data_IF_753950700220
#
_entry.id   IF_753950700220
#
_cell.length_a   1.000
_cell.length_b   1.000
_cell.length_c   1.000
_cell.angle_alpha   90.00
_cell.angle_beta   90.00
_cell.angle_gamma   90.00
#
_symmetry.space_group_name_H-M   'P 1'
#
loop_
_entity.id
_entity.type
_entity.pdbx_description
1 polymer ?
#
# COMPACT_ATOMS: atom_id res chain seq x y z
N UNK A 1 -37.15 9.58 -24.93
CA UNK A 1 -37.96 10.33 -24.12
C UNK A 1 -37.84 10.35 -22.39
N UNK A 2 -37.41 11.35 -21.98
CA UNK A 2 -37.01 11.56 -21.02
C UNK A 2 -38.76 12.18 -20.27
N UNK A 3 -38.28 11.26 -19.29
CA UNK A 3 -39.76 11.27 -18.32
C UNK A 3 -39.45 12.48 -17.38
N UNK A 4 -40.43 13.20 -17.64
CA UNK A 4 -40.54 14.48 -16.17
C UNK A 4 -40.64 13.61 -15.01
N UNK A 5 -39.40 14.41 -14.48
CA UNK A 5 -38.93 14.01 -13.08
C UNK A 5 -40.54 14.89 -12.18
N UNK A 6 -41.21 14.41 -11.96
CA UNK A 6 -42.31 14.69 -10.76
C UNK A 6 -41.40 14.74 -9.26
N UNK A 7 -41.40 16.08 -9.57
CA UNK A 7 -40.93 16.47 -8.00
C UNK A 7 -41.72 17.02 -7.28
N UNK A 8 -41.50 16.17 -5.92
CA UNK A 8 -42.14 15.53 -4.55
C UNK A 8 -41.69 16.87 -3.80
N UNK A 9 -43.10 17.12 -3.70
CA UNK A 9 -42.91 18.20 -2.12
C UNK A 9 -42.36 17.60 -0.88
N UNK A 10 -41.45 18.30 -0.37
CA UNK A 10 -40.89 17.68 0.96
C UNK A 10 -40.13 19.09 1.95
N UNK A 11 -40.52 18.66 3.36
CA UNK A 11 -39.41 19.63 3.86
C UNK A 11 -38.41 19.02 4.39
N UNK A 12 -37.34 19.64 4.58
CA UNK A 12 -35.81 19.47 5.24
C UNK A 12 -35.42 20.27 5.86
N UNK A 13 -34.91 20.00 6.99
CA UNK A 13 -34.33 20.58 8.42
C UNK A 13 -32.92 19.96 8.47
N UNK A 14 -31.83 21.01 8.25
CA UNK A 14 -30.79 20.71 8.57
C UNK A 14 -30.44 20.77 10.31
N UNK A 15 -30.29 19.61 10.44
CA UNK A 15 -30.23 19.50 12.03
C UNK A 15 -28.70 19.21 12.45
N UNK A 16 -27.85 19.27 12.00
CA UNK A 16 -26.43 18.81 11.77
C UNK A 16 -25.28 19.32 10.67
N UNK A 17 -24.44 20.13 10.98
CA UNK A 17 -23.43 20.14 9.85
C UNK A 17 -22.09 20.09 10.51
N UNK A 18 -20.98 19.50 10.29
CA UNK A 18 -19.71 19.10 10.24
C UNK A 18 -19.08 19.69 8.75
N UNK A 19 -18.02 19.76 9.05
CA UNK A 19 -16.98 20.05 7.92
C UNK A 19 -16.95 19.09 6.81
N UNK A 20 -16.81 17.81 7.50
CA UNK A 20 -17.84 16.44 5.75
C UNK A 20 -19.01 15.97 6.30
N UNK A 21 -19.57 16.74 6.83
CA UNK A 21 -20.82 15.69 6.76
C UNK A 21 -21.98 16.71 6.93
N UNK A 22 -22.90 16.32 6.67
CA UNK A 22 -24.30 16.81 6.95
C UNK A 22 -24.93 16.24 7.18
N UNK A 23 -26.02 16.53 8.27
CA UNK A 23 -27.62 15.72 9.32
C UNK A 23 -29.04 16.36 8.60
N UNK A 24 -29.82 15.36 7.58
CA UNK A 24 -30.87 16.15 7.55
C UNK A 24 -32.08 15.42 7.52
N UNK A 25 -32.79 16.47 8.42
CA UNK A 25 -34.39 15.54 8.50
C UNK A 25 -35.28 15.80 7.23
N UNK A 26 -36.15 14.82 7.10
CA UNK A 26 -36.75 14.90 5.96
C UNK A 26 -38.37 14.69 6.28
N UNK A 27 -39.40 15.20 6.04
CA UNK A 27 -40.84 14.90 6.46
C UNK A 27 -41.60 15.25 4.50
N UNK A 28 -41.85 14.27 4.86
CA UNK A 28 -42.70 13.99 3.64
C UNK A 28 -43.94 13.82 3.72
N UNK A 29 -45.45 14.66 2.94
CA UNK A 29 -46.52 14.79 3.53
C UNK A 29 -47.46 13.48 3.31
N UNK A 30 -48.23 13.12 3.95
CA UNK A 30 -49.24 11.40 3.65
C UNK A 30 -49.92 11.29 2.45
N UNK A 31 -50.27 12.64 2.04
CA UNK A 31 -51.13 12.80 0.94
C UNK A 31 -50.06 11.96 -0.43
N UNK A 32 -49.03 12.29 -0.25
CA UNK A 32 -47.91 12.30 -1.23
C UNK A 32 -47.36 10.86 -1.05
N UNK A 33 -47.12 10.57 -0.14
CA UNK A 33 -46.61 9.04 0.11
C UNK A 33 -47.84 7.99 -0.28
N UNK A 34 -49.13 8.13 -0.03
CA UNK A 34 -50.18 7.47 -0.48
C UNK A 34 -50.39 7.29 -2.00
N UNK A 35 -50.24 8.50 -3.08
CA UNK A 35 -50.30 8.51 -3.95
C UNK A 35 -48.83 7.92 -4.53
N UNK A 36 -47.77 7.83 -4.30
CA UNK A 36 -46.82 6.70 -4.49
C UNK A 36 -47.20 5.70 -4.32
N UNK A 37 -47.60 5.14 -2.98
CA UNK A 37 -48.11 3.44 -2.86
C UNK A 37 -48.78 2.86 -3.77
N UNK A 38 -50.06 4.28 -3.92
CA UNK A 38 -51.28 3.91 -5.42
C UNK A 38 -50.33 3.52 -6.51
N UNK A 39 -48.97 4.62 -6.71
CA UNK A 39 -48.50 3.93 -7.78
C UNK A 39 -47.86 2.82 -7.98
N UNK A 40 -47.35 2.41 -6.64
CA UNK A 40 -46.23 1.16 -6.96
C UNK A 40 -47.08 -0.03 -6.86
N UNK A 41 -48.59 0.42 -6.35
CA UNK A 41 -49.88 -0.97 -6.64
C UNK A 41 -50.08 -0.95 -7.92
N UNK A 42 -50.29 0.12 -9.13
CA UNK A 42 -50.52 0.21 -10.18
C UNK A 42 -49.16 -0.31 -11.15
N UNK A 43 -47.67 -0.29 -10.62
CA UNK A 43 -46.73 -1.19 -11.30
C UNK A 43 -46.74 -2.61 -10.79
N UNK A 44 -47.47 -3.33 -9.87
CA UNK A 44 -47.27 -4.46 -9.10
C UNK A 44 -48.19 -4.86 -9.90
N UNK A 45 -49.76 -4.68 -9.98
CA UNK A 45 -50.49 -4.83 -10.72
C UNK A 45 -50.38 -5.26 -12.53
N UNK A 46 -49.22 -4.48 -13.15
CA UNK A 46 -49.17 -4.55 -14.19
C UNK A 46 -47.81 -6.19 -14.61
N UNK A 47 -46.97 -6.30 -13.43
CA UNK A 47 -46.06 -7.00 -13.59
C UNK A 47 -46.37 -8.43 -13.01
N UNK A 48 -47.60 -8.61 -11.92
CA UNK A 48 -47.52 -9.44 -11.39
C UNK A 48 -48.37 -10.61 -11.89
N UNK A 49 -48.37 -12.23 -11.75
CA UNK A 49 -49.19 -13.09 -12.18
C UNK A 49 -49.79 -13.84 -11.16
N UNK A 50 -50.94 -13.69 -11.25
CA UNK A 50 -51.92 -14.10 -9.81
C UNK A 50 -52.27 -15.72 -10.80
N UNK A 51 -52.52 -16.59 -10.31
CA UNK A 51 -53.39 -18.00 -10.61
C UNK A 51 -54.91 -17.11 -10.47
N UNK A 52 -55.61 -17.77 -11.47
CA UNK A 52 -56.96 -17.39 -12.01
C UNK A 52 -57.17 -16.01 -12.30
N UNK A 53 -56.39 -15.05 -12.59
CA UNK A 53 -56.15 -13.92 -13.32
C UNK A 53 -55.61 -13.82 -14.84
N UNK A 54 -55.68 -13.09 -15.53
CA UNK A 54 -54.96 -12.47 -16.56
C UNK A 54 -54.01 -11.62 -16.51
N UNK A 55 -52.91 -11.70 -16.82
CA UNK A 55 -51.82 -10.89 -16.35
C UNK A 55 -51.77 -9.43 -16.91
N UNK A 56 -51.83 -8.78 -15.56
CA UNK A 56 -51.91 -7.31 -15.76
C UNK A 56 -53.54 -7.04 -15.84
N UNK A 57 -55.18 -7.77 -15.67
CA UNK A 57 -55.73 -7.16 -15.04
C UNK A 57 -56.68 -8.09 -13.84
N UNK A 58 -55.45 -8.01 -12.97
CA UNK A 58 -55.87 -8.50 -11.56
C UNK A 58 -57.01 -7.16 -10.73
N UNK A 59 -57.97 -7.83 -10.35
CA UNK A 59 -58.50 -6.52 -9.33
C UNK A 59 -57.66 -6.14 -8.39
N UNK A 60 -57.78 -4.80 -8.24
CA UNK A 60 -56.96 -4.01 -7.30
C UNK A 60 -56.94 -4.49 -5.79
N UNK A 61 -58.13 -4.77 -5.33
CA UNK A 61 -58.74 -5.31 -3.72
C UNK A 61 -57.70 -6.26 -3.69
N UNK A 62 -57.60 -7.18 -4.70
CA UNK A 62 -56.56 -8.35 -4.57
C UNK A 62 -54.97 -8.15 -4.51
N UNK A 63 -54.40 -7.50 -5.39
CA UNK A 63 -53.25 -6.89 -5.00
C UNK A 63 -52.99 -5.70 -3.82
N UNK A 64 -53.72 -5.40 -3.24
CA UNK A 64 -53.81 -4.75 -2.72
C UNK A 64 -53.65 -5.15 -0.80
N UNK A 65 -54.68 -6.25 -1.24
CA UNK A 65 -54.72 -7.54 0.03
C UNK A 65 -53.07 -8.80 0.17
N UNK A 66 -52.85 -8.34 -0.62
CA UNK A 66 -51.79 -9.43 -0.92
C UNK A 66 -50.22 -8.88 -1.01
N UNK A 67 -50.12 -7.49 -1.44
CA UNK A 67 -48.92 -7.34 -1.43
C UNK A 67 -48.70 -5.73 -0.92
N UNK A 68 -49.68 -5.51 0.45
CA UNK A 68 -49.45 -3.99 0.94
C UNK A 68 -48.38 -3.99 1.71
N UNK A 69 -47.44 -4.49 2.16
CA UNK A 69 -46.37 -4.24 2.99
C UNK A 69 -45.21 -4.03 1.77
N UNK A 70 -45.17 -5.23 0.37
CA UNK A 70 -44.58 -4.44 -0.77
C UNK A 70 -44.54 -3.33 -1.13
N UNK A 71 -46.18 -2.82 -1.68
CA UNK A 71 -46.28 -1.49 -1.72
C UNK A 71 -45.72 -0.67 -1.08
N UNK A 72 -46.09 -0.57 0.14
CA UNK A 72 -45.67 0.49 1.08
C UNK A 72 -43.98 0.61 1.31
N UNK A 73 -43.01 -0.64 1.39
CA UNK A 73 -41.71 -0.49 1.16
C UNK A 73 -41.19 -0.32 0.19
N UNK A 74 -41.69 -0.58 -1.33
CA UNK A 74 -41.32 0.04 -2.41
C UNK A 74 -41.46 1.75 -2.38
N UNK A 75 -43.02 1.96 -1.83
CA UNK A 75 -42.98 3.67 -2.17
C UNK A 75 -41.91 4.39 -1.03
N UNK A 76 -41.57 3.86 -0.21
CA UNK A 76 -41.01 4.53 1.06
C UNK A 76 -39.67 4.54 0.55
N UNK A 77 -39.02 3.52 -0.57
CA UNK A 77 -37.82 3.45 -1.03
C UNK A 77 -37.39 4.45 -2.31
N UNK A 78 -38.52 4.60 -2.87
CA UNK A 78 -38.83 5.53 -4.06
C UNK A 78 -38.85 6.95 -3.78
N UNK A 79 -39.48 7.52 -2.85
CA UNK A 79 -39.44 8.66 -1.86
C UNK A 79 -37.96 8.92 -1.75
N UNK A 80 -37.38 8.13 -0.42
CA UNK A 80 -36.70 8.63 -0.34
C UNK A 80 -35.50 8.63 -0.82
N UNK A 81 -35.02 7.46 -2.10
CA UNK A 81 -34.48 8.32 -2.94
C UNK A 81 -34.55 9.38 -3.90
N UNK A 82 -35.72 9.88 -4.21
CA UNK A 82 -36.14 10.71 -5.04
C UNK A 82 -35.77 12.28 -4.09
N UNK A 83 -36.04 11.99 -2.78
CA UNK A 83 -36.11 13.77 -1.58
C UNK A 83 -34.95 13.70 -1.16
N UNK A 84 -33.65 12.01 -1.47
CA UNK A 84 -32.65 12.66 -0.17
C UNK A 84 -31.74 13.15 -1.37
N UNK A 85 -31.73 12.95 -3.16
CA UNK A 85 -31.18 13.71 -3.64
C UNK A 85 -31.77 15.02 -3.87
N UNK A 86 -32.59 15.53 -4.03
CA UNK A 86 -33.39 17.05 -4.04
C UNK A 86 -32.88 17.65 -2.76
N UNK A 87 -32.91 16.81 -1.70
CA UNK A 87 -32.32 17.86 -0.03
C UNK A 87 -31.02 18.05 -0.26
N UNK A 88 -30.06 17.30 -1.03
CA UNK A 88 -28.66 17.56 -1.07
C UNK A 88 -28.40 18.97 -1.93
N UNK A 89 -29.28 18.82 -3.40
CA UNK A 89 -28.95 19.54 -4.26
C UNK A 89 -29.75 21.21 -3.80
N UNK A 90 -30.73 21.63 -2.57
CA UNK A 90 -31.17 22.63 -2.15
C UNK A 90 -30.06 23.49 -0.96
N UNK A 91 -29.07 22.34 -0.67
CA UNK A 91 -28.25 22.51 0.48
C UNK A 91 -26.83 23.15 -0.59
N UNK A 92 -26.51 22.68 -1.54
CA UNK A 92 -25.46 23.00 -2.83
C UNK A 92 -24.65 22.25 -2.16
N UNK A 93 -24.88 20.47 -1.47
CA UNK A 93 -23.81 20.13 -0.92
C UNK A 93 -23.26 19.07 -2.10
N UNK A 94 -21.98 19.37 -2.08
CA UNK A 94 -21.15 17.90 -3.26
C UNK A 94 -21.11 16.82 -1.64
N UNK A 95 -21.82 15.68 -2.05
CA UNK A 95 -21.61 14.46 -1.56
C UNK A 95 -20.39 13.44 -1.44
N UNK A 96 -19.62 12.85 -0.98
CA UNK A 96 -18.98 11.45 -1.62
C UNK A 96 -19.75 10.48 -2.16
N UNK A 97 -20.42 9.78 -1.44
CA UNK A 97 -21.18 8.85 -1.45
C UNK A 97 -22.73 8.83 -1.12
N UNK A 98 -23.58 7.88 -1.66
CA UNK A 98 -25.23 8.22 -1.77
C UNK A 98 -25.20 7.59 -0.13
N UNK A 99 -26.08 9.03 0.40
CA UNK A 99 -26.31 9.27 2.00
C UNK A 99 -26.94 7.80 2.64
N UNK A 100 -26.38 7.93 3.76
CA UNK A 100 -26.89 6.35 4.40
C UNK A 100 -28.07 6.86 5.64
N UNK A 101 -29.57 6.14 5.28
CA UNK A 101 -30.74 6.81 6.33
C UNK A 101 -30.39 5.94 7.49
N UNK A 102 -30.32 6.53 8.72
CA UNK A 102 -30.16 6.28 9.88
C UNK A 102 -31.43 5.86 10.32
N UNK A 103 -32.49 6.68 10.27
CA UNK A 103 -33.78 6.09 11.13
C UNK A 103 -35.06 6.79 9.97
N UNK A 104 -36.14 5.63 10.13
CA UNK A 104 -37.14 6.36 9.07
C UNK A 104 -38.39 5.36 10.18
N UNK A 105 -39.42 6.24 10.29
CA UNK A 105 -40.46 6.30 10.97
C UNK A 105 -41.83 6.14 9.48
N UNK A 106 -42.66 5.78 9.18
CA UNK A 106 -43.63 5.24 8.54
C UNK A 106 -44.86 4.16 9.25
N UNK A 107 -45.51 5.29 9.28
CA UNK A 107 -47.37 4.51 9.49
C UNK A 107 -48.43 4.62 8.30
N UNK A 108 -48.69 3.92 8.35
CA UNK A 108 -49.92 4.00 6.91
C UNK A 108 -50.81 5.04 7.23
N UNK A 109 -51.11 5.67 6.29
CA UNK A 109 -52.14 7.22 6.71
C UNK A 109 -51.17 8.18 7.22
N UNK A 110 -50.15 8.03 7.62
CA UNK A 110 -48.95 9.31 8.32
C UNK A 110 -47.95 9.78 7.45
N UNK A 111 -47.54 10.79 8.11
CA UNK A 111 -46.35 11.52 6.80
C UNK A 111 -45.08 10.64 6.92
N UNK A 112 -44.28 10.45 5.96
CA UNK A 112 -42.84 9.80 6.08
C UNK A 112 -42.28 10.58 6.78
N UNK A 113 -41.56 10.18 7.88
CA UNK A 113 -40.10 10.68 8.48
C UNK A 113 -38.89 10.22 8.20
N UNK A 114 -38.39 10.47 8.12
CA UNK A 114 -36.40 9.89 7.74
C UNK A 114 -35.15 10.83 8.02
N UNK A 115 -34.31 10.63 8.80
CA UNK A 115 -33.09 11.41 8.86
C UNK A 115 -32.20 10.29 7.94
N UNK A 116 -31.37 11.29 7.19
CA UNK A 116 -30.22 10.50 6.85
C UNK A 116 -29.17 11.43 6.93
N UNK A 117 -27.43 11.21 6.76
CA UNK A 117 -26.45 11.49 7.05
C UNK A 117 -25.83 11.51 5.53
N UNK A 118 -24.87 12.47 5.11
CA UNK A 118 -24.45 12.26 4.15
C UNK A 118 -22.93 13.06 4.19
N UNK A 119 -21.80 12.36 3.73
CA UNK A 119 -20.40 13.22 3.81
C UNK A 119 -20.23 13.39 2.59
N UNK A 120 -19.32 14.77 2.72
CA UNK A 120 -18.88 15.78 1.45
C UNK A 120 -17.61 16.23 1.73
N UNK A 121 -16.72 16.34 0.54
CA UNK A 121 -15.69 16.60 0.17
C UNK A 121 -15.59 18.88 0.99
N UNK A 122 -14.66 18.31 2.17
CA UNK A 122 -14.50 19.67 2.89
C UNK A 122 -14.04 20.61 1.73
N UNK A 123 -14.28 22.03 2.69
CA UNK A 123 -13.64 23.65 1.97
C UNK A 123 -12.71 23.48 2.76
N UNK A 124 -11.55 23.45 2.05
CA UNK A 124 -10.56 23.65 3.14
C UNK A 124 -9.30 25.04 2.60
N UNK A 125 -9.15 25.95 3.30
CA UNK A 125 -8.26 27.20 2.96
C UNK A 125 -6.80 26.47 3.50
N UNK A 126 -5.79 26.38 2.54
CA UNK A 126 -4.26 26.14 3.02
C UNK A 126 -3.48 27.30 2.92
N UNK A 127 -2.75 27.49 4.52
CA UNK A 127 -2.21 28.01 5.19
C UNK A 127 -0.44 27.61 4.67
N UNK A 128 -0.04 28.37 4.87
CA UNK A 128 1.66 27.87 4.71
C UNK A 128 2.57 27.33 3.97
N UNK A 129 2.13 27.15 2.85
CA UNK A 129 2.67 26.00 1.72
C UNK A 129 3.79 26.95 1.00
N UNK A 130 3.94 27.88 1.37
CA UNK A 130 4.74 28.80 0.17
C UNK A 130 5.94 28.96 1.54
N UNK A 131 7.26 29.10 1.25
CA UNK A 131 8.71 29.53 2.29
C UNK A 131 8.97 28.15 3.47
N UNK A 132 8.29 26.91 3.13
CA UNK A 132 8.89 25.58 3.50
C UNK A 132 10.09 25.65 4.17
N UNK A 133 10.22 26.07 5.14
CA UNK A 133 11.74 25.49 6.12
C UNK A 133 11.97 24.31 5.84
N UNK A 134 12.71 23.83 5.06
CA UNK A 134 13.57 22.68 4.41
C UNK A 134 14.84 22.18 5.00
N UNK A 135 15.33 21.45 5.29
CA UNK A 135 16.93 20.96 5.84
C UNK A 135 17.20 20.03 4.52
N UNK A 136 18.19 20.72 3.27
CA UNK A 136 18.59 19.57 2.73
C UNK A 136 20.04 18.97 3.19
N UNK A 137 20.45 17.71 3.89
CA UNK A 137 21.17 17.12 3.59
C UNK A 137 21.90 16.19 2.49
N UNK A 138 23.28 17.44 2.55
CA UNK A 138 23.46 16.64 0.98
C UNK A 138 25.32 15.99 1.63
N UNK A 139 24.93 14.57 1.30
CA UNK A 139 26.24 13.77 1.96
C UNK A 139 27.70 14.07 0.90
N UNK A 140 29.13 14.15 1.44
CA UNK A 140 29.83 14.06 -0.09
C UNK A 140 30.57 13.20 -0.41
N UNK A 141 30.60 12.43 -1.52
CA UNK A 141 31.25 11.36 -2.36
C UNK A 141 32.71 11.14 -1.72
N UNK A 142 33.03 10.91 -0.63
CA UNK A 142 35.03 10.51 -0.33
C UNK A 142 35.30 9.58 -0.85
N UNK A 143 36.22 9.00 -0.98
CA UNK A 143 37.23 8.39 -1.60
C UNK A 143 37.24 6.89 -0.46
N UNK A 144 36.77 6.90 0.65
CA UNK A 144 36.48 5.99 1.87
C UNK A 144 35.24 5.77 1.64
N UNK A 145 34.48 6.61 1.00
CA UNK A 145 32.92 5.84 1.00
C UNK A 145 32.54 5.15 -0.50
N UNK A 146 33.62 5.85 -1.83
CA UNK A 146 33.88 4.69 -2.96
C UNK A 146 34.29 3.77 -2.47
N UNK A 147 35.50 3.22 -1.67
CA UNK A 147 35.93 1.91 -1.06
C UNK A 147 35.14 1.02 -0.60
N UNK A 148 34.35 1.46 0.02
CA UNK A 148 33.38 0.70 0.77
C UNK A 148 32.03 0.44 -0.60
N UNK A 149 31.83 0.91 -1.66
CA UNK A 149 31.02 0.60 -2.28
C UNK A 149 31.71 -0.26 -3.40
N UNK A 150 33.27 -0.56 -3.64
CA UNK A 150 33.96 -1.53 -4.03
C UNK A 150 34.04 -2.50 -3.78
N UNK A 151 34.32 -2.40 -2.05
CA UNK A 151 34.49 -4.07 -1.49
C UNK A 151 32.91 -4.62 -1.73
N UNK A 152 31.68 -3.98 -1.19
CA UNK A 152 30.47 -3.79 -1.42
C UNK A 152 30.26 -5.19 -2.70
N UNK A 153 30.59 -4.77 -3.93
CA UNK A 153 30.38 -4.92 -5.05
C UNK A 153 31.57 -6.07 -4.92
N UNK A 154 32.81 -6.34 -4.82
CA UNK A 154 33.58 -7.21 -4.77
C UNK A 154 33.22 -8.46 -3.76
N UNK A 155 32.40 -7.97 -2.43
CA UNK A 155 31.91 -9.29 -1.73
C UNK A 155 30.77 -9.61 -2.52
N UNK A 156 29.62 -8.99 -3.24
CA UNK A 156 28.42 -9.57 -3.99
C UNK A 156 28.79 -10.43 -5.18
N UNK A 157 29.80 -10.51 -5.35
CA UNK A 157 30.55 -11.14 -6.71
C UNK A 157 31.89 -12.05 -6.15
N UNK A 158 31.63 -12.07 -5.06
CA UNK A 158 32.86 -13.50 -4.48
C UNK A 158 32.73 -14.49 -4.81
N UNK A 159 33.31 -15.30 -5.23
CA UNK A 159 33.22 -16.71 -5.17
C UNK A 159 33.53 -17.78 -4.07
N UNK A 160 32.79 -18.83 -3.97
CA UNK A 160 32.90 -19.87 -2.84
C UNK A 160 33.94 -20.66 -3.59
N UNK A 161 35.22 -20.64 -3.02
CA UNK A 161 36.33 -22.01 -3.15
C UNK A 161 36.85 -22.62 -2.41
N UNK A 162 37.19 -23.76 -2.32
CA UNK A 162 38.12 -24.51 -1.42
C UNK A 162 38.74 -23.82 -0.11
N UNK A 163 38.40 -24.04 1.07
CA UNK A 163 39.07 -23.19 1.85
C UNK A 163 40.63 -23.72 1.91
N UNK A 164 41.68 -22.96 1.73
CA UNK A 164 43.20 -23.93 2.09
C UNK A 164 43.78 -23.77 3.44
N UNK A 165 42.83 -23.81 4.24
CA UNK A 165 42.67 -23.79 5.62
C UNK A 165 41.67 -25.42 5.90
N UNK A 166 42.31 -26.08 6.88
CA UNK A 166 41.85 -27.89 7.10
C UNK A 166 40.54 -27.45 8.48
N UNK A 167 40.90 -26.09 8.98
CA UNK A 167 40.14 -26.13 10.00
C UNK A 167 38.55 -25.20 10.03
N UNK A 168 37.81 -25.35 10.16
CA UNK A 168 36.48 -24.18 10.01
C UNK A 168 36.96 -22.90 11.06
N UNK A 169 36.57 -22.08 10.13
CA UNK A 169 36.45 -20.32 11.15
C UNK A 169 35.51 -20.15 11.78
N UNK A 170 35.57 -18.73 11.99
CA UNK A 170 34.02 -18.27 12.01
C UNK A 170 33.72 -17.48 10.83
N UNK A 171 34.48 -17.33 9.62
CA UNK A 171 34.08 -16.48 8.35
C UNK A 171 34.20 -17.75 7.13
N UNK A 172 33.83 -19.23 7.51
CA UNK A 172 34.17 -19.99 7.04
C UNK A 172 32.91 -20.76 6.57
N UNK A 173 32.32 -20.80 5.20
CA UNK A 173 30.84 -21.79 4.39
C UNK A 173 31.25 -22.97 4.32
N UNK A 174 30.56 -23.56 5.33
CA UNK A 174 30.77 -25.05 5.61
C UNK A 174 29.61 -26.23 5.08
N UNK A 175 29.87 -26.90 4.07
CA UNK A 175 29.10 -28.02 3.95
C UNK A 175 28.86 -29.02 4.43
N UNK A 176 27.54 -28.99 5.08
CA UNK A 176 27.52 -29.80 6.31
C UNK A 176 26.66 -30.84 6.00
N UNK A 177 26.08 -32.57 6.25
CA UNK A 177 24.94 -33.20 5.93
C UNK A 177 24.98 -33.15 7.83
N UNK A 178 23.52 -33.14 7.72
CA UNK A 178 23.18 -33.29 9.52
C UNK A 178 21.52 -34.43 9.82
N UNK A 179 21.63 -34.69 10.07
CA UNK A 179 20.37 -35.74 10.57
C UNK A 179 19.85 -35.36 11.97
N UNK A 180 18.41 -34.87 11.81
CA UNK A 180 17.97 -34.18 13.28
C UNK A 180 17.03 -35.52 14.14
N UNK A 181 17.18 -35.36 15.50
CA UNK A 181 16.61 -36.07 16.53
C UNK A 181 15.98 -34.77 17.77
N UNK A 182 14.76 -35.69 17.80
CA UNK A 182 14.29 -34.76 19.40
C UNK A 182 14.98 -34.89 20.67
N UNK A 183 14.04 -34.51 21.70
CA UNK A 183 14.93 -34.74 23.20
C UNK A 183 14.33 -36.88 23.10
N UNK A 184 13.78 -37.46 22.86
CA UNK A 184 13.42 -39.00 23.32
C UNK A 184 14.31 -39.47 21.97
N UNK A 185 15.27 -39.08 21.08
CA UNK A 185 16.29 -39.99 20.11
C UNK A 185 14.92 -39.97 18.82
N UNK A 186 14.05 -39.74 18.46
CA UNK A 186 13.63 -40.19 17.49
C UNK A 186 13.91 -39.26 16.26
N UNK A 187 13.80 -39.57 15.38
CA UNK A 187 14.44 -39.20 13.99
C UNK A 187 13.25 -37.66 13.57
N UNK A 188 13.41 -36.88 13.03
CA UNK A 188 12.85 -35.72 12.59
C UNK A 188 13.16 -35.45 11.36
N UNK A 189 12.71 -35.83 9.88
CA UNK A 189 13.50 -36.03 8.68
C UNK A 189 13.45 -34.22 8.11
N UNK A 190 11.98 -34.07 8.49
CA UNK A 190 11.52 -33.21 7.72
C UNK A 190 12.70 -32.03 8.17
N UNK A 191 13.32 -31.98 8.79
CA UNK A 191 14.94 -30.99 9.34
C UNK A 191 16.36 -31.53 8.81
N UNK A 192 15.99 -32.78 8.53
CA UNK A 192 17.52 -33.30 7.74
C UNK A 192 17.74 -32.28 6.66
N UNK A 193 19.32 -32.37 6.17
CA UNK A 193 19.75 -32.15 5.32
C UNK A 193 21.00 -32.74 4.60
N UNK A 194 21.05 -32.97 3.06
CA UNK A 194 22.58 -33.46 3.06
C UNK A 194 23.24 -32.29 2.04
N UNK A 195 24.30 -31.81 1.86
CA UNK A 195 24.72 -30.87 1.30
C UNK A 195 24.40 -29.50 1.47
N UNK A 196 24.00 -28.95 2.49
CA UNK A 196 23.63 -27.93 3.93
C UNK A 196 25.02 -26.97 2.88
N UNK A 197 24.88 -25.60 3.18
CA UNK A 197 25.90 -25.04 2.90
C UNK A 197 25.45 -24.07 4.09
N UNK A 198 26.06 -23.52 5.46
CA UNK A 198 26.37 -22.89 6.25
C UNK A 198 27.38 -21.64 6.26
N UNK A 199 26.62 -20.58 6.22
CA UNK A 199 27.70 -19.54 6.47
C UNK A 199 27.81 -19.07 7.95
N UNK A 200 28.95 -19.51 8.26
CA UNK A 200 28.97 -19.16 9.82
C UNK A 200 29.43 -17.69 10.14
N UNK A 201 29.98 -16.93 9.31
CA UNK A 201 29.60 -15.15 9.31
C UNK A 201 28.57 -14.86 9.49
N UNK A 202 27.39 -15.41 8.86
CA UNK A 202 26.38 -14.92 9.29
C UNK A 202 25.10 -14.74 10.12
N UNK A 203 24.93 -13.73 10.41
CA UNK A 203 23.67 -13.64 12.02
C UNK A 203 22.85 -14.30 11.68
N UNK A 204 22.21 -15.04 10.64
CA UNK A 204 21.04 -16.04 10.26
C UNK A 204 21.21 -17.09 10.45
N UNK A 205 22.85 -17.80 10.45
CA UNK A 205 23.31 -19.28 11.14
C UNK A 205 22.96 -19.33 12.98
N UNK A 206 22.26 -19.81 13.20
CA UNK A 206 22.20 -20.59 14.69
C UNK A 206 23.37 -20.47 15.60
N UNK A 207 23.39 -19.96 16.14
CA UNK A 207 24.35 -19.98 17.54
C UNK A 207 25.09 -21.43 17.82
N UNK A 208 24.07 -22.17 18.33
CA UNK A 208 24.58 -23.80 18.34
C UNK A 208 25.75 -23.97 16.71
N UNK A 209 25.33 -24.09 15.81
CA UNK A 209 25.70 -24.52 14.80
C UNK A 209 27.31 -24.01 14.41
N UNK A 210 27.50 -22.41 14.88
CA UNK A 210 28.64 -21.73 14.68
C UNK A 210 29.87 -22.24 16.00
N UNK A 211 29.48 -22.54 17.41
CA UNK A 211 29.87 -22.96 18.84
C UNK A 211 30.73 -24.39 18.53
N UNK A 212 29.99 -25.37 17.45
CA UNK A 212 30.19 -26.75 17.66
C UNK A 212 31.01 -27.05 16.06
N UNK A 213 30.74 -25.88 14.99
CA UNK A 213 31.51 -26.32 13.73
C UNK A 213 32.60 -25.35 13.78
N UNK A 214 32.77 -24.44 14.48
CA UNK A 214 34.14 -23.48 14.75
C UNK A 214 35.23 -24.32 15.20
N UNK A 215 36.37 -24.55 14.89
CA UNK A 215 37.71 -25.41 14.66
C UNK A 215 37.67 -26.94 14.18
N UNK A 216 36.61 -27.56 14.11
CA UNK A 216 35.94 -29.00 13.18
C UNK A 216 37.09 -28.57 11.57
N UNK A 217 37.41 -30.32 11.77
CA UNK A 217 38.11 -30.21 10.38
C UNK A 217 37.12 -30.76 9.21
N UNK A 218 37.27 -31.16 8.18
CA UNK A 218 36.31 -32.35 7.38
C UNK A 218 36.77 -33.67 7.43
N UNK A 219 35.34 -34.07 7.55
CA UNK A 219 35.35 -35.33 8.47
C UNK A 219 34.73 -35.47 10.12
N UNK A 220 34.93 -34.42 10.37
CA UNK A 220 34.30 -34.38 11.95
C UNK A 220 32.65 -34.12 11.64
N UNK A 221 32.62 -35.43 13.00
CA UNK A 221 31.20 -35.35 13.49
C UNK A 221 30.98 -34.97 14.51
N UNK A 222 29.58 -33.54 14.20
CA UNK A 222 29.78 -32.67 15.60
C UNK A 222 28.09 -32.87 16.38
N UNK A 223 27.85 -32.86 16.90
CA UNK A 223 25.61 -32.93 17.95
C UNK A 223 25.99 -31.52 18.28
N UNK A 224 24.81 -30.91 18.03
CA UNK A 224 24.41 -29.39 17.78
C UNK A 224 23.28 -29.39 18.55
N UNK A 225 22.87 -29.28 19.56
CA UNK A 225 21.83 -28.78 20.16
C UNK A 225 20.84 -27.69 20.52
N UNK A 226 20.19 -27.44 20.00
CA UNK A 226 19.45 -26.13 19.17
C UNK A 226 17.94 -26.18 20.13
N UNK A 227 17.83 -25.12 20.79
CA UNK A 227 16.33 -24.67 21.77
C UNK A 227 15.17 -23.99 20.81
N UNK A 228 14.30 -24.60 20.53
CA UNK A 228 13.09 -23.87 19.21
C UNK A 228 12.07 -22.84 20.40
N UNK A 229 12.31 -21.66 20.17
CA UNK A 229 10.99 -21.01 21.06
C UNK A 229 9.48 -21.85 20.53
N UNK A 230 8.51 -21.85 21.76
CA UNK A 230 7.59 -22.09 21.39
C UNK A 230 6.89 -21.57 20.41
N UNK A 231 7.17 -20.32 20.14
CA UNK A 231 6.26 -19.38 19.01
C UNK A 231 6.96 -19.45 17.73
N UNK A 232 7.99 -20.44 17.67
CA UNK A 232 8.79 -20.83 16.16
C UNK A 232 7.41 -20.84 15.41
N UNK A 233 7.75 -20.35 13.71
CA UNK A 233 7.21 -20.36 12.63
C UNK A 233 6.69 -21.66 12.24
N UNK A 234 8.04 -22.71 12.11
CA UNK A 234 7.50 -24.32 11.78
C UNK A 234 7.06 -25.45 13.16
N UNK A 235 5.87 -25.41 13.14
CA UNK A 235 5.30 -26.61 14.03
C UNK A 235 5.66 -27.55 14.32
N UNK A 236 6.71 -27.76 13.96
CA UNK A 236 7.63 -29.24 14.12
C UNK A 236 8.46 -29.43 14.91
N UNK A 237 9.04 -28.04 14.76
CA UNK A 237 10.50 -27.43 15.68
C UNK A 237 9.66 -26.44 16.97
N UNK A 238 8.39 -26.18 17.19
CA UNK A 238 8.10 -25.26 17.77
C UNK A 238 8.21 -25.71 19.60
N UNK A 239 9.03 -24.91 20.32
CA UNK A 239 8.99 -25.37 21.48
C UNK A 239 9.72 -26.81 22.09
N UNK A 240 10.41 -27.17 21.04
CA UNK A 240 11.03 -28.09 21.09
C UNK A 240 12.86 -28.10 20.99
N UNK A 241 13.40 -29.37 21.90
CA UNK A 241 14.85 -29.12 22.01
C UNK A 241 15.04 -29.98 20.63
N UNK A 242 15.87 -29.86 19.89
CA UNK A 242 16.41 -30.72 18.56
C UNK A 242 17.63 -31.12 18.63
N UNK A 243 18.64 -32.06 18.08
CA UNK A 243 19.64 -32.37 18.05
C UNK A 243 19.88 -32.86 16.84
N UNK A 244 21.13 -31.81 16.68
CA UNK A 244 21.69 -32.40 14.84
C UNK A 244 22.68 -33.11 14.99
N UNK A 245 22.78 -34.41 14.28
CA UNK A 245 24.04 -34.65 14.02
C UNK A 245 24.38 -34.39 12.68
N UNK A 246 26.08 -33.56 13.05
CA UNK A 246 26.19 -32.62 11.82
C UNK A 246 27.53 -33.40 11.13
N UNK A 247 27.86 -33.62 9.85
CA UNK A 247 29.09 -34.31 9.54
C UNK A 247 29.16 -33.08 8.21
N UNK A 248 30.86 -32.51 9.16
CA UNK A 248 31.65 -31.65 8.03
C UNK A 248 32.03 -32.25 6.72
N UNK A 249 31.30 -31.86 5.96
CA UNK A 249 31.66 -32.34 3.82
C UNK A 249 32.57 -31.53 3.52
N UNK A 250 32.31 -30.43 3.96
CA UNK A 250 33.60 -29.69 2.99
C UNK A 250 33.90 -27.93 3.81
N UNK A 251 34.79 -27.45 3.49
CA UNK A 251 34.70 -26.08 3.97
C UNK A 251 35.64 -25.36 2.33
N UNK A 252 34.43 -23.92 2.76
CA UNK A 252 35.00 -22.99 1.63
C UNK A 252 34.90 -21.81 2.36
N UNK A 253 35.91 -20.52 1.48
CA UNK A 253 36.08 -19.44 2.25
C UNK A 253 35.36 -18.65 0.55
N UNK A 254 35.36 -17.54 1.15
CA UNK A 254 35.16 -15.89 0.27
C UNK A 254 36.21 -16.28 -0.61
N UNK A 255 36.34 -15.75 -1.89
CA UNK A 255 37.29 -15.13 -2.51
C UNK A 255 36.49 -13.76 -3.30
N UNK A 256 37.84 -13.09 -2.86
CA UNK A 256 37.16 -11.85 -3.50
C UNK A 256 37.97 -11.40 -4.48
N UNK A 257 36.96 -11.09 -5.34
CA UNK A 257 37.79 -10.66 -7.13
C UNK A 257 38.64 -9.72 -7.35
N UNK A 258 39.76 -9.40 -7.48
CA UNK A 258 40.69 -8.33 -7.57
C UNK A 258 40.07 -7.21 -8.75
N UNK A 259 39.91 -5.93 -7.85
CA UNK A 259 39.78 -5.17 -8.93
C UNK A 259 40.89 -4.63 -9.70
N UNK A 260 40.59 -5.22 -11.12
CA UNK A 260 41.21 -4.96 -12.05
C UNK A 260 40.52 -5.21 -13.45
N UNK A 261 40.87 -5.01 -14.42
CA UNK A 261 40.10 -4.69 -15.54
C UNK A 261 38.85 -5.28 -15.59
N UNK A 262 39.60 -7.31 -15.57
CA UNK A 262 39.04 -8.11 -15.64
C UNK A 262 37.63 -8.02 -14.65
N UNK A 263 37.72 -7.75 -13.55
CA UNK A 263 36.50 -7.45 -12.56
C UNK A 263 35.24 -6.42 -13.63
N UNK A 264 36.30 -5.29 -13.48
CA UNK A 264 35.76 -4.24 -14.61
C UNK A 264 34.53 -4.50 -16.07
N UNK A 265 35.28 -5.84 -16.82
CA UNK A 265 34.33 -6.40 -17.35
C UNK A 265 33.13 -7.52 -17.32
N UNK A 266 33.76 -8.19 -16.17
CA UNK A 266 32.40 -8.99 -15.63
C UNK A 266 31.53 -7.71 -14.97
N UNK A 267 31.95 -6.57 -14.89
CA UNK A 267 30.92 -5.64 -14.10
C UNK A 267 29.93 -4.86 -15.28
N UNK A 268 30.35 -5.10 -16.83
CA UNK A 268 29.74 -4.79 -18.07
C UNK A 268 30.27 -2.85 -18.54
N UNK A 269 31.89 -3.22 -18.28
CA UNK A 269 32.57 -1.65 -18.01
C UNK A 269 33.85 -1.89 -19.30
N UNK A 270 34.23 -1.24 -19.68
CA UNK A 270 35.84 -1.36 -20.32
C UNK A 270 36.92 -1.68 -19.72
N UNK A 271 36.85 -0.86 -18.45
CA UNK A 271 38.46 -1.14 -17.57
C UNK A 271 38.03 -0.47 -16.54
N UNK A 272 39.04 -0.50 -15.50
CA UNK A 272 38.88 -0.43 -14.21
C UNK A 272 38.37 1.29 -13.93
N UNK A 273 38.88 2.42 -14.85
CA UNK A 273 38.61 3.45 -14.71
C UNK A 273 36.89 3.82 -14.87
N UNK A 274 37.11 3.17 -15.81
CA UNK A 274 35.30 3.16 -16.08
C UNK A 274 34.49 2.68 -14.76
N UNK A 275 34.88 1.96 -14.81
CA UNK A 275 33.81 1.11 -13.35
C UNK A 275 34.12 2.33 -12.44
N UNK A 276 35.00 2.67 -11.62
CA UNK A 276 35.61 4.13 -11.03
C UNK A 276 34.27 5.00 -10.94
N UNK A 277 34.14 5.56 -12.62
CA UNK A 277 33.86 6.39 -12.80
C UNK A 277 31.74 6.25 -12.63
N UNK A 278 31.40 4.82 -13.19
CA UNK A 278 30.33 4.66 -13.49
C UNK A 278 29.41 4.76 -11.84
N UNK A 279 30.35 3.71 -11.12
CA UNK A 279 30.06 3.42 -9.57
C UNK A 279 29.89 5.25 -9.59
N UNK A 280 30.58 5.95 -9.43
CA UNK A 280 30.77 7.54 -8.68
C UNK A 280 29.06 8.16 -9.47
N UNK A 281 29.03 7.82 -10.51
CA UNK A 281 27.72 8.42 -11.12
C UNK A 281 26.51 7.77 -10.78
N UNK A 282 26.33 6.59 -10.29
CA UNK A 282 25.60 5.82 -9.79
C UNK A 282 25.09 6.58 -8.41
N UNK A 283 26.76 6.39 -7.18
CA UNK A 283 26.07 6.91 -6.14
C UNK A 283 26.01 8.50 -5.62
N UNK A 284 26.34 9.45 -6.87
CA UNK A 284 25.52 10.87 -7.45
C UNK A 284 24.36 10.57 -7.40
N UNK A 285 24.08 9.79 -8.23
CA UNK A 285 22.59 10.04 -8.77
C UNK A 285 21.47 9.49 -7.62
N UNK A 286 22.16 8.05 -6.76
CA UNK A 286 21.40 7.60 -5.47
C UNK A 286 21.10 8.52 -4.45
N UNK A 287 22.51 9.41 -4.00
CA UNK A 287 22.43 10.36 -3.57
C UNK A 287 21.16 11.37 -3.52
N UNK A 288 21.22 11.74 -5.06
CA UNK A 288 20.59 13.04 -5.03
C UNK A 288 19.35 12.29 -5.36
N UNK A 289 19.13 11.04 -5.42
CA UNK A 289 17.55 10.64 -5.04
C UNK A 289 16.91 10.56 -3.55
N UNK A 290 17.80 10.12 -2.42
CA UNK A 290 17.71 10.30 -1.65
C UNK A 290 17.36 11.93 -0.81
N UNK A 291 18.13 12.88 -1.35
CA UNK A 291 17.92 14.20 -0.85
C UNK A 291 16.31 14.46 -1.09
N UNK A 292 16.45 14.42 -2.68
CA UNK A 292 14.89 14.88 -3.01
C UNK A 292 13.42 13.66 -2.56
N UNK A 293 13.66 12.88 -2.01
CA UNK A 293 12.92 12.11 -0.72
C UNK A 293 12.63 12.65 0.35
N UNK A 294 14.02 13.37 0.94
CA UNK A 294 14.06 13.34 2.72
C UNK A 294 13.09 15.03 2.22
N UNK A 295 13.48 15.75 1.15
CA UNK A 295 12.83 17.40 1.09
C UNK A 295 11.30 17.27 0.86
N UNK A 296 11.13 15.75 0.05
CA UNK A 296 9.63 15.67 -0.27
C UNK A 296 8.75 15.18 1.51
N UNK A 297 9.74 14.36 2.06
CA UNK A 297 8.80 14.12 3.42
C UNK A 297 8.98 15.08 4.36
N UNK A 298 9.69 16.00 4.24
CA UNK A 298 9.26 17.37 5.27
C UNK A 298 8.69 18.47 5.26
N UNK A 299 8.29 18.90 3.37
CA UNK A 299 7.45 19.42 2.87
C UNK A 299 6.02 18.60 3.13
N UNK A 300 6.07 17.26 3.64
CA UNK A 300 4.39 16.71 3.24
C UNK A 300 4.47 17.39 4.91
N UNK A 301 5.44 16.49 6.09
CA UNK A 301 5.08 16.81 7.16
C UNK A 301 4.67 18.17 7.67
N UNK A 302 5.71 19.02 7.29
CA UNK A 302 4.96 20.60 7.57
C UNK A 302 3.50 20.70 7.09
N UNK A 303 3.20 20.74 5.88
CA UNK A 303 2.34 20.32 4.83
C UNK A 303 1.10 19.85 5.95
N UNK A 304 1.11 18.83 6.57
CA UNK A 304 -0.04 17.89 7.77
C UNK A 304 -0.15 18.83 9.01
N UNK A 305 1.49 18.93 9.37
CA UNK A 305 1.11 19.61 10.82
C UNK A 305 0.79 21.00 10.62
N UNK A 306 0.41 22.11 9.77
CA UNK A 306 0.19 23.22 9.64
C UNK A 306 -1.40 23.31 9.08
N UNK A 307 -1.73 22.34 8.69
CA UNK A 307 -3.26 21.79 7.81
C UNK A 307 -3.89 20.80 8.88
N UNK A 308 -4.75 21.09 9.96
CA UNK A 308 -5.32 19.94 10.31
C UNK A 308 -6.71 20.32 10.63
N UNK A 309 -7.39 19.15 9.43
CA UNK A 309 -8.75 19.53 9.73
C UNK A 309 -9.27 18.12 9.65
N UNK A 310 -10.81 17.37 9.69
CA UNK A 310 -11.42 16.60 9.70
C UNK A 310 -11.05 16.08 8.37
N UNK A 311 -11.24 15.33 7.91
CA UNK A 311 -11.86 14.04 6.62
C UNK A 311 -12.85 13.19 6.67
N UNK A 312 -13.33 12.98 5.13
CA UNK A 312 -14.55 12.27 5.45
C UNK A 312 -14.20 10.28 5.73
N UNK A 313 -15.07 10.08 6.16
CA UNK A 313 -14.19 8.71 7.21
C UNK A 313 -14.49 7.64 6.23
N UNK A 314 -15.73 7.92 5.07
CA UNK A 314 -15.59 6.67 3.92
C UNK A 314 -14.03 6.86 2.97
N UNK A 315 -13.62 7.81 3.15
CA UNK A 315 -12.33 7.75 2.13
C UNK A 315 -11.42 7.27 2.76
N UNK A 316 -11.25 7.91 4.18
CA UNK A 316 -10.49 7.17 5.05
C UNK A 316 -10.68 5.46 5.42
N UNK A 317 -11.45 4.74 5.16
CA UNK A 317 -11.64 3.42 5.27
C UNK A 317 -11.65 2.95 3.49
N UNK A 318 -11.78 3.91 2.52
CA UNK A 318 -11.25 3.11 1.60
C UNK A 318 -10.06 3.51 1.33
N UNK A 319 -9.07 4.39 1.85
CA UNK A 319 -7.64 4.34 1.43
C UNK A 319 -7.49 3.31 2.46
N UNK A 320 -7.62 3.16 4.08
CA UNK A 320 -7.52 1.91 4.63
C UNK A 320 -7.08 0.69 4.06
N UNK A 321 -8.67 0.17 3.29
CA UNK A 321 -8.29 -0.96 2.20
C UNK A 321 -7.56 -1.20 1.35
N UNK A 322 -7.28 -0.18 0.60
CA UNK A 322 -6.21 -0.05 -0.71
C UNK A 322 -4.78 -0.11 0.17
N UNK A 323 -3.73 0.48 1.61
CA UNK A 323 -2.90 -0.07 2.55
C UNK A 323 -2.95 -1.44 2.70
N UNK A 324 -3.76 -2.08 3.19
CA UNK A 324 -4.09 -3.11 3.80
C UNK A 324 -4.06 -4.61 2.28
N UNK A 325 -4.36 -3.76 1.11
CA UNK A 325 -4.50 -4.92 -0.02
C UNK A 325 -2.88 -5.17 0.09
N UNK A 326 -2.60 -3.67 -0.30
CA UNK A 326 -0.81 -3.67 -1.02
C UNK A 326 0.02 -4.07 -0.37
N UNK A 327 0.10 -4.21 1.11
CA UNK A 327 0.85 -4.98 2.17
C UNK A 327 0.46 -6.45 2.18
N UNK A 328 -0.49 -6.79 2.40
CA UNK A 328 -1.14 -7.99 1.69
C UNK A 328 -0.46 -8.34 0.54
N UNK A 329 -0.09 -8.13 -0.53
CA UNK A 329 -0.06 -8.55 -1.47
C UNK A 329 1.56 -8.61 -1.79
N UNK A 330 2.49 -7.58 -1.03
CA UNK A 330 4.01 -7.10 -1.35
C UNK A 330 4.17 -8.58 0.22
N UNK A 331 3.52 -9.13 1.17
CA UNK A 331 3.96 -10.14 2.01
C UNK A 331 3.87 -11.25 1.29
N UNK A 332 2.68 -11.56 0.51
CA UNK A 332 2.57 -12.62 -0.05
C UNK A 332 3.85 -13.06 -0.88
N UNK A 333 4.12 -11.74 -2.32
CA UNK A 333 5.42 -12.24 -2.87
C UNK A 333 6.53 -12.34 -2.04
N UNK A 334 6.63 -11.95 -1.07
CA UNK A 334 7.71 -12.14 -0.11
C UNK A 334 7.74 -13.81 0.85
N UNK A 335 6.93 -13.98 0.38
CA UNK A 335 6.39 -15.72 1.03
C UNK A 335 5.72 -16.06 2.18
N UNK A 336 5.14 -15.05 3.13
CA UNK A 336 4.39 -15.07 3.95
C UNK A 336 3.59 -16.15 3.90
N UNK A 337 3.18 -16.81 5.18
CA UNK A 337 1.65 -17.61 5.13
C UNK A 337 0.67 -16.54 5.47
N UNK A 338 -0.31 -17.42 4.83
CA UNK A 338 -1.62 -16.79 5.24
C UNK A 338 -1.78 -15.98 6.55
N UNK A 339 -1.91 -16.84 7.31
CA UNK A 339 -2.41 -16.65 8.82
C UNK A 339 -1.15 -15.59 9.55
N UNK A 340 -0.35 -15.78 9.03
CA UNK A 340 0.55 -15.03 9.64
C UNK A 340 0.16 -13.66 9.32
N UNK A 341 0.37 -13.19 8.10
CA UNK A 341 -0.38 -11.82 6.73
C UNK A 341 -1.36 -11.40 8.19
N UNK A 342 -2.62 -12.23 8.38
CA UNK A 342 -3.69 -11.69 8.68
C UNK A 342 -3.73 -11.34 10.32
N UNK A 343 -2.66 -11.87 10.76
CA UNK A 343 -2.05 -11.40 12.27
C UNK A 343 -1.33 -10.31 12.69
N UNK A 344 -0.45 -9.64 11.18
CA UNK A 344 0.49 -8.92 11.64
C UNK A 344 -0.46 -7.26 10.63
N UNK A 345 -1.71 -8.14 10.14
CA UNK A 345 -2.59 -6.77 9.40
C UNK A 345 -3.64 -6.58 10.72
N UNK A 346 -3.88 -7.40 11.67
CA UNK A 346 -4.87 -7.36 12.76
C UNK A 346 -3.89 -5.75 13.50
N UNK A 347 -2.70 -6.55 14.41
CA UNK A 347 -1.89 -5.48 14.83
C UNK A 347 -1.43 -4.74 14.39
N UNK A 348 -1.40 -3.80 13.10
CA UNK A 348 -1.01 -2.98 12.15
C UNK A 348 -2.45 -1.68 11.94
N UNK A 349 -3.49 -2.48 12.00
CA UNK A 349 -4.77 -1.56 12.10
C UNK A 349 -5.18 -0.16 12.54
N UNK A 350 -4.71 0.27 13.77
CA UNK A 350 -4.70 1.30 14.21
C UNK A 350 -3.36 2.24 13.48
N UNK A 351 -2.25 1.64 12.89
CA UNK A 351 -1.44 2.71 12.06
C UNK A 351 -1.89 2.68 10.48
N UNK A 352 -2.30 1.59 9.85
CA UNK A 352 -2.78 1.51 8.88
C UNK A 352 -4.04 3.10 8.64
N UNK A 353 -4.71 2.74 9.61
CA UNK A 353 -6.08 3.93 9.66
C UNK A 353 -5.37 5.39 9.93
N UNK A 354 -4.45 5.42 10.73
CA UNK A 354 -3.89 6.50 11.09
C UNK A 354 -2.82 7.05 9.41
N UNK A 355 -2.26 5.90 9.32
CA UNK A 355 -1.73 6.68 7.42
C UNK A 355 -2.82 6.56 7.12
N UNK A 356 -3.52 6.22 6.90
CA UNK A 356 -4.76 6.69 5.82
C UNK A 356 -5.46 7.68 6.27
N UNK A 357 -5.72 8.36 7.01
CA UNK A 357 -6.03 9.37 7.82
C UNK A 357 -5.55 10.56 7.10
N UNK A 358 -3.92 10.61 7.14
CA UNK A 358 -2.81 11.61 7.16
C UNK A 358 -2.64 11.45 5.49
N UNK A 359 -2.90 10.09 4.34
CA UNK A 359 -2.97 10.42 3.03
C UNK A 359 -4.14 11.11 2.35
N UNK A 360 -5.27 10.52 2.85
CA UNK A 360 -6.11 11.49 2.49
C UNK A 360 -6.52 12.97 2.70
N UNK A 361 -5.98 13.13 4.31
CA UNK A 361 -5.79 14.32 4.29
C UNK A 361 -4.81 15.57 3.66
N UNK A 362 -3.79 14.70 3.14
CA UNK A 362 -2.66 15.39 2.33
C UNK A 362 -3.29 15.46 0.80
N UNK A 363 -3.78 14.46 0.27
CA UNK A 363 -4.40 14.79 -0.92
C UNK A 363 -5.47 16.21 -1.28
N UNK A 364 -6.42 16.19 -0.34
CA UNK A 364 -6.86 17.46 -0.06
C UNK A 364 -6.28 18.61 -0.34
N UNK A 365 -5.02 18.67 0.93
CA UNK A 365 -4.12 19.93 1.10
C UNK A 365 -3.49 20.44 -0.47
N UNK A 366 -2.99 19.17 -1.58
CA UNK A 366 -2.32 19.03 -2.02
C UNK A 366 -3.51 19.51 -3.36
N UNK A 367 -4.31 19.11 -3.78
CA UNK A 367 -5.58 19.83 -4.51
C UNK A 367 -5.81 21.26 -4.01
N UNK A 368 -6.26 21.82 -3.13
CA UNK A 368 -6.31 23.02 -2.61
C UNK A 368 -5.31 23.65 -3.05
N UNK A 369 -3.91 23.24 -3.05
CA UNK A 369 -2.81 24.21 -3.89
C UNK A 369 -2.55 24.34 -5.13
N UNK A 370 -2.97 23.25 -5.45
CA UNK A 370 -3.05 22.58 -7.17
C UNK A 370 -4.17 24.15 -7.97
N UNK A 371 -5.22 24.11 -7.16
CA UNK A 371 -6.00 25.02 -7.78
C UNK A 371 -5.99 26.61 -7.51
N UNK A 372 -5.33 26.81 -6.17
CA UNK A 372 -4.96 28.07 -5.86
C UNK A 372 -3.69 28.70 -6.58
N UNK A 373 -2.85 27.88 -7.13
CA UNK A 373 -1.93 28.50 -7.67
C UNK A 373 -2.04 28.48 -9.16
N UNK A 374 -3.07 27.63 -9.16
CA UNK A 374 -3.69 27.84 -11.23
C UNK A 374 -2.77 26.85 -11.90
N UNK A 375 -1.94 25.53 -11.38
CA UNK A 375 -1.36 24.69 -11.73
C UNK A 375 -2.21 24.24 -13.04
N UNK A 376 -1.32 23.96 -14.21
CA UNK A 376 -2.12 23.25 -15.12
C UNK A 376 -1.47 22.24 -15.80
N UNK A 377 -1.73 20.69 -16.47
CA UNK A 377 -1.19 19.98 -16.80
C UNK A 377 -1.80 20.09 -18.52
N UNK A 378 -0.80 20.44 -19.69
CA UNK A 378 -1.36 20.74 -20.56
C UNK A 378 -0.92 19.63 -21.65
N UNK A 379 -1.64 19.37 -23.21
CA UNK A 379 -1.45 18.28 -24.05
C UNK A 379 0.03 18.37 -24.11
N UNK A 380 0.89 19.39 -24.29
CA UNK A 380 2.62 19.01 -24.50
C UNK A 380 3.14 18.55 -23.43
N UNK A 381 2.68 18.42 -21.83
CA UNK A 381 3.02 18.05 -20.65
C UNK A 381 3.16 16.16 -21.09
N UNK A 382 1.83 15.89 -21.38
CA UNK A 382 1.74 14.74 -21.74
C UNK A 382 2.33 14.48 -23.38
N UNK A 383 2.54 14.91 -24.03
CA UNK A 383 3.23 14.29 -25.12
C UNK A 383 4.95 14.25 -24.68
N UNK A 384 5.49 14.97 -23.87
CA UNK A 384 7.09 15.16 -23.50
C UNK A 384 7.03 14.23 -22.53
N UNK A 385 6.00 13.52 -21.32
CA UNK A 385 5.79 12.85 -20.55
C UNK A 385 6.05 11.18 -21.22
N UNK A 386 4.78 11.09 -22.36
CA UNK A 386 4.98 9.61 -23.18
C UNK A 386 6.03 9.51 -23.99
N UNK A 387 7.13 10.48 -24.40
CA UNK A 387 8.59 10.52 -25.15
C UNK A 387 9.65 10.17 -23.80
N UNK A 388 9.29 10.70 -22.81
CA UNK A 388 10.25 9.90 -21.79
C UNK A 388 10.39 8.59 -21.30
N UNK A 389 8.79 8.10 -21.23
CA UNK A 389 8.66 6.61 -20.79
C UNK A 389 9.35 5.67 -22.30
N UNK A 390 9.35 6.09 -23.39
CA UNK A 390 9.34 5.48 -24.40
C UNK A 390 10.72 5.72 -25.08
N UNK A 391 11.73 6.58 -23.96
CA UNK A 391 13.07 6.46 -24.21
C UNK A 391 13.63 5.86 -23.42
N UNK A 392 12.87 5.76 -21.92
CA UNK A 392 13.31 4.54 -20.92
C UNK A 392 13.16 3.04 -21.03
N UNK A 393 12.28 3.13 -22.14
CA UNK A 393 11.89 1.55 -22.53
C UNK A 393 13.02 0.93 -23.48
N UNK A 394 13.53 2.23 -24.15
CA UNK A 394 14.50 1.86 -25.24
C UNK A 394 15.63 1.28 -24.87
N UNK A 395 16.01 1.63 -23.46
CA UNK A 395 17.11 1.71 -22.93
C UNK A 395 17.32 0.76 -22.11
N UNK A 396 16.38 -0.18 -21.99
CA UNK A 396 16.23 -0.97 -20.99
C UNK A 396 15.50 -2.53 -21.51
N UNK A 397 16.12 -3.70 -21.91
CA UNK A 397 15.39 -4.78 -22.26
C UNK A 397 14.32 -5.27 -21.58
N UNK A 398 13.90 -5.03 -20.80
CA UNK A 398 13.07 -4.89 -19.97
C UNK A 398 11.64 -5.57 -20.03
N UNK A 399 11.60 -6.80 -19.98
CA UNK A 399 9.89 -7.21 -20.01
C UNK A 399 8.76 -6.20 -19.23
N UNK A 400 9.11 -5.04 -18.62
CA UNK A 400 8.59 -3.98 -17.78
C UNK A 400 7.96 -3.36 -18.76
N UNK A 401 9.39 -3.04 -19.42
CA UNK A 401 9.04 -2.11 -20.18
C UNK A 401 7.78 -2.05 -21.94
N UNK A 402 7.72 -3.10 -22.15
CA UNK A 402 6.95 -4.00 -23.26
C UNK A 402 5.64 -3.95 -22.85
N UNK A 403 5.28 -4.41 -21.22
CA UNK A 403 4.48 -4.38 -20.58
C UNK A 403 3.55 -3.08 -20.35
N UNK A 404 4.23 -2.04 -19.88
CA UNK A 404 3.70 -0.59 -20.40
C UNK A 404 3.33 0.39 -21.41
N UNK A 405 4.16 -0.50 -22.90
CA UNK A 405 3.31 -0.43 -24.01
C UNK A 405 2.12 -0.88 -24.38
N UNK A 406 2.20 -2.16 -23.60
CA UNK A 406 0.83 -3.05 -24.38
C UNK A 406 -0.20 -2.68 -23.66
N UNK A 407 -0.57 -2.45 -22.10
CA UNK A 407 -1.41 -1.77 -21.43
C UNK A 407 -1.49 -0.23 -21.28
N UNK A 408 -2.17 0.14 -22.24
CA UNK A 408 -3.04 1.34 -22.26
C UNK A 408 -2.92 2.04 -20.70
N UNK A 409 -1.93 2.59 -20.11
CA UNK A 409 -2.40 3.50 -19.33
C UNK A 409 -3.02 4.52 -19.36
N UNK A 410 -3.97 4.36 -18.88
CA UNK A 410 -5.08 5.27 -18.98
C UNK A 410 -4.47 7.12 -19.19
N UNK A 411 -4.38 7.63 -20.13
CA UNK A 411 -4.07 8.98 -20.01
C UNK A 411 -4.34 9.81 -18.72
N UNK A 412 -5.67 9.09 -18.25
CA UNK A 412 -5.69 9.65 -16.46
C UNK A 412 -4.18 9.41 -15.56
N UNK A 413 -3.73 8.47 -15.59
CA UNK A 413 -2.70 8.24 -14.88
C UNK A 413 -1.42 8.82 -15.53
N UNK A 414 -1.28 8.95 -16.72
CA UNK A 414 0.01 10.05 -16.70
C UNK A 414 -0.31 11.64 -16.25
N UNK A 415 -1.86 12.26 -17.05
CA UNK A 415 -2.65 13.58 -16.03
C UNK A 415 -2.34 13.40 -14.47
N UNK A 416 -2.71 12.39 -13.61
CA UNK A 416 -2.19 12.55 -11.87
C UNK A 416 -0.79 12.67 -11.48
N UNK A 417 0.07 11.84 -12.61
CA UNK A 417 1.35 11.41 -12.30
C UNK A 417 2.05 13.12 -12.63
N UNK A 418 1.72 13.73 -13.18
CA UNK A 418 2.14 15.38 -13.94
C UNK A 418 1.87 15.87 -13.06
N UNK A 419 0.22 16.50 -12.79
CA UNK A 419 -0.14 17.34 -11.59
C UNK A 419 0.64 16.91 -10.48
N UNK A 420 1.29 15.78 -9.87
CA UNK A 420 2.04 15.51 -8.89
C UNK A 420 3.11 16.08 -8.80
N UNK A 421 3.68 15.65 -9.85
CA UNK A 421 4.85 16.62 -10.29
C UNK A 421 5.14 17.94 -10.29
N UNK A 422 4.52 18.73 -11.26
CA UNK A 422 4.36 19.85 -11.10
C UNK A 422 3.68 20.42 -10.10
N UNK A 423 2.95 19.69 -8.80
CA UNK A 423 2.97 20.37 -7.81
C UNK A 423 4.34 20.40 -7.01
N UNK A 424 5.09 19.28 -6.83
CA UNK A 424 5.82 19.37 -6.13
C UNK A 424 7.08 19.93 -6.46
N UNK A 425 7.23 19.91 -7.84
CA UNK A 425 8.28 20.76 -8.29
C UNK A 425 8.01 22.69 -7.79
N UNK A 426 6.69 23.06 -7.93
CA UNK A 426 6.47 24.47 -7.05
C UNK A 426 6.71 24.31 -6.00
N UNK A 427 6.28 23.22 -5.10
CA UNK A 427 6.32 23.41 -3.19
C UNK A 427 7.87 23.19 -3.31
N UNK A 428 9.10 23.02 -4.07
CA UNK A 428 10.04 22.40 -3.75
C UNK A 428 10.87 24.16 -4.36
N UNK A 429 10.36 24.43 -5.37
CA UNK A 429 10.76 26.28 -5.76
C UNK A 429 10.43 27.31 -4.60
N UNK A 430 9.76 26.73 -4.20
CA UNK A 430 8.96 28.03 -3.03
C UNK A 430 9.68 27.82 -1.79
N UNK A 431 10.05 26.59 -1.24
CA UNK A 431 10.52 25.95 -0.02
C UNK A 431 11.64 26.71 0.29
N UNK A 432 11.91 27.06 1.37
CA UNK A 432 13.34 28.18 1.97
C UNK A 432 14.29 26.42 2.33
N UNK A 433 15.24 26.69 1.19
CA UNK A 433 16.36 25.39 1.66
C UNK A 433 17.06 25.69 2.33
N UNK A 434 17.39 25.07 3.83
CA UNK A 434 19.12 25.24 3.87
C UNK A 434 19.79 24.09 4.09
N UNK A 435 20.72 24.24 2.96
CA UNK A 435 21.66 22.86 2.79
C UNK A 435 22.29 22.31 3.42
N UNK A 436 22.89 21.94 4.67
CA UNK A 436 23.86 21.36 5.59
C UNK A 436 25.05 19.96 4.75
N UNK A 437 25.89 20.20 4.36
CA UNK A 437 27.07 19.22 3.61
C UNK A 437 27.66 18.28 5.16
N UNK A 438 27.71 17.03 4.99
CA UNK A 438 27.80 16.04 5.64
C UNK A 438 28.75 15.20 5.31
N UNK A 439 29.77 14.41 5.75
CA UNK A 439 30.56 12.93 4.61
C UNK A 439 29.28 11.82 5.20
N UNK A 440 29.28 11.28 4.19
CA UNK A 440 28.59 10.16 3.68
C UNK A 440 28.56 9.21 4.98
N UNK A 441 27.49 9.35 5.51
CA UNK A 441 27.70 7.65 6.54
C UNK A 441 27.89 6.33 6.03
N UNK A 442 29.16 6.01 6.70
CA UNK A 442 29.52 4.77 6.62
C UNK A 442 28.30 3.66 6.40
N UNK A 443 27.81 2.82 5.44
CA UNK A 443 27.09 1.87 5.53
C UNK A 443 27.17 0.80 6.87
N UNK A 444 26.13 1.17 7.71
CA UNK A 444 26.30 0.36 9.03
C UNK A 444 25.66 -1.00 8.04
N UNK A 445 26.44 -1.90 8.43
CA UNK A 445 25.91 -3.33 8.25
C UNK A 445 24.77 -3.66 8.47
N UNK A 446 23.46 -3.63 7.29
CA UNK A 446 22.18 -3.64 7.28
C UNK A 446 22.24 -4.87 7.80
N UNK A 447 21.38 -5.18 9.39
CA UNK A 447 21.40 -6.62 9.37
C UNK A 447 20.38 -7.06 8.77
N UNK A 448 19.77 -8.20 7.83
CA UNK A 448 19.21 -8.90 7.21
C UNK A 448 18.28 -9.11 8.31
N UNK A 449 16.93 -8.65 8.66
CA UNK A 449 15.68 -9.26 9.19
C UNK A 449 15.34 -10.70 9.13
#
# INVERSE_FOLDING_TARGET
MAQERKTINFNSDVVGKKLCSITIDVEVAENIVADEIESVFNQIQRQTKINGFRHGKVPMNVIKQKFMEEAKNGAVENIIRKTVLSALEKESFNFIDFPVVEEFNYELGHALKYRFTSECHPKIDVKDYKGIPVTKEVFKITDRSLKQNFDALRKNNARLVPSKSEKVTNKSFVLVDYDAFDADGKAVSEVAAKGRMLDLGSKSTLNGFKDALIGANIGDEKGVKIEYAADHPNKALAGKIITFKTKVVGIKEEELPKLNDDFAKDMETENLEDLKLKVKEDMEVEEKRRQDMEVEKQVIEYLLEKNKFEVPASLVEDQKKFLVERMKEHMQNVGFSKDLIEEQMELKDAKLKERAEKDVRLTYILNAIYVNENLTVNDADIEAEKDKMKASSLKGESEVGKYFLEEKKDIKDIIVSLKEQKLLGFLFENAKIKVEEKDMPLKKKKNPV
#
